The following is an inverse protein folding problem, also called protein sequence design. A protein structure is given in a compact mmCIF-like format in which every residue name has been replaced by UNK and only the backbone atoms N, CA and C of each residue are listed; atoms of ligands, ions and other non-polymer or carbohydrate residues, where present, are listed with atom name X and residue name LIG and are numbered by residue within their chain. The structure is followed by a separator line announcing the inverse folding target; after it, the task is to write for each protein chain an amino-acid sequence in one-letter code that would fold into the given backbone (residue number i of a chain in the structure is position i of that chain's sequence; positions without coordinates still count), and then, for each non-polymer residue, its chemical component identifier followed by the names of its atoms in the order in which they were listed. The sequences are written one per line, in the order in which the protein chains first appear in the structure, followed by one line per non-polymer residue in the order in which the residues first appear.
data_IF_549333632373
#
_entry.id   IF_549333632373
#
_cell.length_a   1.000
_cell.length_b   1.000
_cell.length_c   1.000
_cell.angle_alpha   90.00
_cell.angle_beta   90.00
_cell.angle_gamma   90.00
#
_symmetry.space_group_name_H-M   'P 1'
#
loop_
_entity.id
_entity.type
_entity.pdbx_description
1 polymer ?
#
# COMPACT_ATOMS: atom_id res chain seq x y z
N UNK A 1 6.86 -26.12 -19.55
CA UNK A 1 5.55 -25.55 -18.87
C UNK A 1 6.54 -23.95 -18.86
N UNK A 2 6.31 -22.72 -19.19
CA UNK A 2 6.55 -21.59 -19.60
C UNK A 2 6.03 -21.05 -18.15
N UNK A 3 7.50 -20.91 -17.33
CA UNK A 3 7.25 -19.96 -16.21
C UNK A 3 6.87 -18.80 -16.54
N UNK A 4 5.28 -18.82 -16.30
CA UNK A 4 4.64 -17.64 -17.00
C UNK A 4 5.22 -16.53 -15.59
N UNK A 5 5.81 -15.18 -16.37
CA UNK A 5 6.06 -14.40 -15.54
C UNK A 5 4.98 -14.01 -14.48
N UNK A 6 5.29 -14.05 -13.34
CA UNK A 6 4.19 -13.57 -11.98
C UNK A 6 3.98 -12.24 -11.81
N UNK A 7 4.17 -11.69 -12.62
CA UNK A 7 4.43 -9.40 -12.45
C UNK A 7 3.67 -9.93 -14.09
N UNK A 8 3.22 -8.66 -14.17
CA UNK A 8 2.57 -7.92 -16.02
C UNK A 8 3.65 -7.03 -16.37
N UNK A 9 4.08 -6.85 -17.78
CA UNK A 9 5.61 -6.31 -17.90
C UNK A 9 5.33 -4.75 -17.51
N UNK A 10 5.67 -4.05 -17.02
CA UNK A 10 5.83 -2.65 -16.28
C UNK A 10 7.36 -2.40 -16.29
N UNK A 11 7.21 -0.74 -16.74
CA UNK A 11 8.94 -0.38 -17.44
C UNK A 11 10.19 -0.15 -15.81
N UNK A 12 9.37 -0.16 -14.54
CA UNK A 12 9.71 -0.05 -13.18
C UNK A 12 9.75 -1.31 -12.71
N UNK A 13 10.94 -1.87 -11.71
CA UNK A 13 10.77 -3.37 -11.18
C UNK A 13 10.22 -3.21 -9.71
N UNK A 14 9.42 -4.43 -9.78
CA UNK A 14 8.30 -4.11 -8.62
C UNK A 14 9.01 -3.91 -7.25
N UNK A 15 10.60 -4.17 -6.91
CA UNK A 15 11.17 -3.90 -5.86
C UNK A 15 11.46 -2.20 -5.76
N UNK A 16 11.72 -1.54 -6.84
CA UNK A 16 12.14 -0.29 -7.04
C UNK A 16 10.40 0.65 -6.76
N UNK A 17 9.75 -0.29 -7.22
CA UNK A 17 8.32 0.57 -6.81
C UNK A 17 8.19 0.42 -5.41
N UNK A 18 8.07 -0.57 -4.52
CA UNK A 18 8.00 -1.10 -3.35
C UNK A 18 8.60 -0.20 -2.50
N UNK A 19 10.24 0.08 -2.52
CA UNK A 19 10.94 1.10 -2.13
C UNK A 19 10.60 2.15 -2.04
N UNK A 20 10.34 2.71 -3.50
CA UNK A 20 9.61 4.08 -3.45
C UNK A 20 8.55 4.33 -2.72
N UNK A 21 7.73 3.54 -3.05
CA UNK A 21 6.15 3.76 -2.05
C UNK A 21 6.37 3.70 -0.43
N UNK A 22 7.22 2.97 0.16
CA UNK A 22 7.41 3.19 1.35
C UNK A 22 7.97 4.01 1.73
N UNK A 23 9.22 4.39 1.50
CA UNK A 23 10.13 5.69 1.73
C UNK A 23 8.97 6.76 0.89
N UNK A 24 8.48 7.19 0.56
CA UNK A 24 7.62 8.37 0.31
C UNK A 24 6.76 8.13 1.54
N UNK A 25 5.48 7.25 1.89
CA UNK A 25 4.85 6.69 2.68
C UNK A 25 5.33 7.50 3.80
N UNK A 26 6.49 6.91 4.13
CA UNK A 26 7.13 7.27 5.55
C UNK A 26 7.39 8.57 5.79
N UNK A 27 7.91 9.27 4.85
CA UNK A 27 8.13 10.28 4.63
C UNK A 27 6.98 10.95 5.00
N UNK A 28 6.15 10.57 3.94
CA UNK A 28 4.15 11.28 4.14
C UNK A 28 3.62 11.76 5.57
N UNK A 29 3.90 10.16 6.33
CA UNK A 29 3.53 10.49 7.41
C UNK A 29 4.53 10.98 8.65
N UNK A 30 5.47 11.15 8.22
CA UNK A 30 6.62 12.06 9.30
C UNK A 30 6.54 13.47 8.91
N UNK A 31 6.16 14.10 7.39
CA UNK A 31 6.11 15.97 7.63
C UNK A 31 4.59 16.13 7.93
N UNK A 32 3.83 15.27 8.08
CA UNK A 32 2.24 15.61 8.35
C UNK A 32 2.59 15.81 9.63
N UNK A 33 3.18 14.74 10.54
CA UNK A 33 2.99 14.79 12.28
C UNK A 33 4.07 15.91 13.10
N UNK A 34 4.79 16.47 11.54
CA UNK A 34 5.19 17.84 12.54
C UNK A 34 4.55 19.52 11.72
N UNK A 35 3.58 19.21 11.53
CA UNK A 35 2.55 19.76 10.94
C UNK A 35 3.30 20.49 9.51
N UNK A 36 4.08 19.99 8.51
CA UNK A 36 4.33 20.20 7.15
C UNK A 36 3.47 20.09 6.21
N UNK A 37 2.09 20.18 6.70
CA UNK A 37 0.80 19.52 5.65
C UNK A 37 1.32 19.15 4.27
N UNK A 38 1.93 20.60 3.53
CA UNK A 38 2.04 20.80 1.94
C UNK A 38 3.38 19.62 1.51
N UNK A 39 3.85 19.13 2.22
CA UNK A 39 5.34 18.56 1.61
C UNK A 39 4.48 16.65 2.10
N UNK A 40 3.89 16.96 3.05
CA UNK A 40 3.20 15.19 3.58
C UNK A 40 2.20 15.15 2.25
N UNK A 41 1.12 16.11 1.68
CA UNK A 41 0.76 16.34 0.45
C UNK A 41 1.63 15.53 -1.07
N UNK A 42 2.10 16.43 -1.22
CA UNK A 42 2.96 16.55 -1.79
C UNK A 42 3.73 15.00 -2.28
N UNK A 43 4.10 14.13 -1.15
CA UNK A 43 4.69 12.90 -1.29
C UNK A 43 3.56 11.90 -0.77
N UNK A 44 2.74 12.28 -0.56
CA UNK A 44 1.06 11.31 -0.70
C UNK A 44 0.87 11.35 -2.08
N UNK A 45 1.35 11.77 -3.29
CA UNK A 45 1.16 11.56 -4.39
C UNK A 45 1.40 10.55 -5.10
N UNK A 46 3.09 10.35 -5.03
CA UNK A 46 3.90 9.57 -5.39
C UNK A 46 3.41 8.21 -4.76
N UNK A 47 3.13 8.09 -3.35
CA UNK A 47 2.39 6.64 -2.81
C UNK A 47 1.47 6.49 -3.44
N UNK A 48 0.37 7.11 -3.56
CA UNK A 48 -0.60 6.89 -4.10
C UNK A 48 0.11 5.90 -5.61
N UNK A 49 0.20 6.52 -6.37
CA UNK A 49 0.86 6.42 -7.50
C UNK A 49 1.16 4.95 -7.90
N UNK A 50 2.35 4.88 -7.06
CA UNK A 50 3.17 4.16 -7.07
C UNK A 50 2.42 2.45 -6.14
N UNK A 51 1.49 2.90 -5.29
CA UNK A 51 0.36 1.66 -4.73
C UNK A 51 -0.09 1.13 -5.46
N UNK A 52 -0.84 1.79 -6.91
CA UNK A 52 -1.75 1.48 -7.89
C UNK A 52 -0.89 0.74 -8.64
N UNK A 53 0.24 0.98 -8.85
CA UNK A 53 1.19 0.51 -9.77
C UNK A 53 1.67 -0.74 -9.08
N UNK A 54 1.79 -1.05 -8.27
CA UNK A 54 2.08 -2.34 -7.33
C UNK A 54 0.74 -3.36 -7.62
N UNK A 55 -0.53 -2.63 -7.57
CA UNK A 55 -1.42 -3.56 -7.30
C UNK A 55 -1.98 -3.73 -8.83
N UNK A 56 -1.49 -3.30 -9.84
CA UNK A 56 -1.44 -3.83 -11.16
C UNK A 56 -0.48 -4.86 -11.62
N UNK A 57 0.70 -4.35 -11.47
CA UNK A 57 1.79 -5.59 -11.61
C UNK A 57 1.43 -6.63 -11.36
N UNK A 58 1.13 -7.04 -9.54
CA UNK A 58 0.77 -8.26 -9.54
C UNK A 58 -0.33 -9.10 -9.91
N UNK A 59 -0.64 -10.32 -10.44
CA UNK A 59 -0.95 -11.32 -10.96
C UNK A 59 -1.35 -12.25 -9.86
N UNK A 60 -1.06 -12.54 -9.10
CA UNK A 60 -1.31 -13.77 -7.82
C UNK A 60 -2.29 -13.31 -6.95
N UNK A 61 -3.49 -13.95 -7.37
CA UNK A 61 -4.54 -13.36 -6.17
C UNK A 61 -4.32 -13.05 -4.62
N UNK A 62 -4.02 -13.98 -3.91
CA UNK A 62 -3.26 -13.36 -2.69
C UNK A 62 -2.76 -12.45 -2.76
N UNK A 63 -1.82 -12.33 -2.81
CA UNK A 63 -0.90 -10.82 -3.12
C UNK A 63 -1.63 -9.69 -3.64
N UNK A 64 -2.24 -9.78 -4.44
CA UNK A 64 -3.14 -8.65 -5.08
C UNK A 64 -4.67 -8.17 -4.32
N UNK A 65 -4.24 -9.04 -3.23
CA UNK A 65 -5.84 -8.58 -1.89
C UNK A 65 -4.92 -8.17 -0.46
N UNK A 66 -3.29 -8.66 -0.67
CA UNK A 66 -2.33 -7.98 0.39
C UNK A 66 -2.08 -6.39 -0.53
N UNK A 67 -1.91 -6.06 -1.66
CA UNK A 67 -1.71 -5.04 -2.42
C UNK A 67 -2.96 -3.80 -2.55
N UNK A 68 -4.17 -4.69 -2.27
CA UNK A 68 -5.40 -4.17 -2.25
C UNK A 68 -5.64 -3.24 -0.58
N UNK A 69 -5.39 -4.06 0.27
CA UNK A 69 -5.51 -4.05 1.78
C UNK A 69 -4.23 -2.76 1.83
N UNK A 70 -3.10 -2.56 1.69
CA UNK A 70 -2.33 -1.19 1.55
C UNK A 70 -2.70 -0.44 0.60
N UNK A 71 -3.53 -0.73 -0.44
CA UNK A 71 -3.58 0.48 -1.07
C UNK A 71 -5.15 1.20 -0.41
N UNK A 72 -5.79 0.67 0.40
CA UNK A 72 -6.76 0.67 1.46
C UNK A 72 -6.28 1.75 2.08
N UNK A 73 -5.24 0.90 3.11
CA UNK A 73 -4.57 1.91 4.03
C UNK A 73 -4.16 3.46 3.88
N UNK A 74 -3.26 3.51 2.27
CA UNK A 74 -2.81 4.77 1.74
C UNK A 74 -3.80 5.78 1.67
N UNK A 75 -5.10 4.78 1.09
CA UNK A 75 -6.21 5.91 0.57
C UNK A 75 -7.21 6.61 2.20
N UNK A 76 -7.30 6.04 3.51
CA UNK A 76 -7.24 5.91 4.65
C UNK A 76 -6.29 6.76 5.23
N UNK A 77 -5.05 6.58 4.90
CA UNK A 77 -4.45 7.92 5.59
C UNK A 77 -4.22 9.19 5.07
N UNK A 78 -4.23 9.56 3.64
CA UNK A 78 -4.39 10.22 2.93
C UNK A 78 -5.95 11.26 3.16
N UNK A 79 -7.01 10.58 3.66
CA UNK A 79 -7.95 10.91 3.86
C UNK A 79 -8.18 11.62 4.79
N UNK A 80 -7.41 10.65 5.84
CA UNK A 80 -7.36 11.47 7.16
C UNK A 80 -6.64 12.58 7.05
N UNK A 81 -5.29 12.66 6.19
CA UNK A 81 -4.70 14.08 6.24
C UNK A 81 -5.78 15.42 6.32
N UNK A 82 -6.47 15.15 5.03
CA UNK A 82 -7.13 16.24 4.83
C UNK A 82 -8.18 16.60 5.45
N UNK A 83 -8.86 15.16 6.34
CA UNK A 83 -9.90 15.59 7.20
C UNK A 83 -9.43 16.65 8.58
N UNK A 84 -7.92 16.07 8.60
CA UNK A 84 -7.51 17.35 10.00
C UNK A 84 -6.80 18.39 8.96
N UNK A 85 -6.67 18.77 7.63
CA UNK A 85 -6.46 20.20 7.46
C UNK A 85 -7.55 20.68 6.83
N UNK A 86 -8.84 20.02 6.46
CA UNK A 86 -9.74 21.14 6.65
C UNK A 86 -11.10 20.56 7.35
N UNK A 87 -10.78 20.46 8.81
CA UNK A 87 -11.74 19.62 9.86
C UNK A 87 -12.81 19.74 9.71
N UNK A 88 -13.17 18.86 8.35
CA UNK A 88 -14.33 18.40 7.64
C UNK A 88 -14.40 16.53 8.01
N UNK A 89 -15.82 16.72 8.60
CA UNK A 89 -16.48 15.25 9.16
C UNK A 89 -16.43 14.34 8.06
N UNK A 90 -16.70 14.46 7.04
CA UNK A 90 -17.02 13.58 6.16
C UNK A 90 -15.89 12.83 5.51
N UNK A 91 -14.55 13.51 5.29
CA UNK A 91 -13.40 13.00 5.37
C UNK A 91 -12.39 12.01 6.31
N UNK A 92 -12.88 12.00 7.62
CA UNK A 92 -12.96 10.91 8.40
C UNK A 92 -13.94 9.93 8.56
N UNK A 93 -14.88 10.23 7.94
CA UNK A 93 -16.00 8.95 7.70
C UNK A 93 -15.64 8.48 6.37
N UNK A 94 -15.56 8.52 5.35
CA UNK A 94 -14.15 7.96 4.47
C UNK A 94 -13.11 7.28 5.07
N UNK A 95 -12.12 7.92 5.41
CA UNK A 95 -11.09 7.14 5.82
C UNK A 95 -11.28 5.75 6.98
N UNK A 96 -12.37 5.76 7.64
CA UNK A 96 -12.95 4.93 8.88
C UNK A 96 -13.58 3.63 7.69
N UNK A 97 -13.80 3.91 6.66
CA UNK A 97 -14.35 3.34 5.58
C UNK A 97 -13.30 2.68 4.60
N UNK A 98 -11.90 3.31 4.72
CA UNK A 98 -10.93 2.93 3.82
C UNK A 98 -10.45 1.57 4.87
N UNK A 99 -10.61 2.12 5.97
CA UNK A 99 -9.79 1.07 6.91
C UNK A 99 -10.18 -0.20 6.93
N UNK A 100 -11.90 0.06 7.57
CA UNK A 100 -12.28 -1.51 7.29
C UNK A 100 -12.22 -2.07 6.39
N UNK A 101 -12.47 -1.75 5.00
CA UNK A 101 -12.05 -2.31 3.66
C UNK A 101 -10.70 -3.14 3.47
N UNK A 102 -9.54 -2.02 3.80
CA UNK A 102 -8.40 -2.86 4.36
C UNK A 102 -8.38 -4.21 5.21
N UNK A 103 -8.86 -3.77 6.20
CA UNK A 103 -9.11 -5.26 7.35
C UNK A 103 -9.81 -6.44 6.39
N UNK A 104 -10.93 -6.08 6.00
CA UNK A 104 -11.49 -6.91 5.09
C UNK A 104 -10.52 -7.79 3.92
N UNK A 105 -9.89 -6.84 3.55
CA UNK A 105 -8.78 -6.91 2.48
C UNK A 105 -7.92 -8.71 3.15
N UNK A 106 -7.32 -7.77 3.99
CA UNK A 106 -6.12 -9.28 4.66
C UNK A 106 -7.20 -10.20 5.39
N UNK A 107 -7.96 -10.19 5.74
CA UNK A 107 -9.14 -11.28 6.14
C UNK A 107 -9.06 -12.04 4.91
N UNK A 108 -9.86 -11.60 3.76
CA UNK A 108 -10.04 -12.58 2.69
C UNK A 108 -8.98 -12.97 2.15
N UNK A 109 -7.42 -12.13 2.20
CA UNK A 109 -6.14 -12.53 1.20
C UNK A 109 -5.71 -14.23 2.21
N UNK A 110 -6.30 -14.49 3.96
CA UNK A 110 -5.94 -14.85 4.69
C UNK A 110 -6.26 -15.92 4.58
N UNK A 111 -7.83 -15.60 4.07
CA UNK A 111 -8.75 -17.36 3.85
C UNK A 111 -8.40 -17.91 3.02
N UNK A 112 -8.04 -17.08 1.59
CA UNK A 112 -7.86 -17.83 0.13
C UNK A 112 -6.56 -18.49 0.29
N UNK A 113 -5.30 -17.71 1.05
CA UNK A 113 -3.92 -18.52 0.76
C UNK A 113 -4.31 -19.59 1.91
N UNK A 114 -4.64 -20.22 2.47
CA UNK A 114 -5.29 -21.23 3.28
C UNK A 114 -3.99 -21.68 4.18
N UNK A 115 -3.03 -20.46 4.70
CA UNK A 115 -2.17 -20.50 5.46
C UNK A 115 -1.59 -19.31 5.57
N UNK A 116 -1.33 -18.72 6.93
CA UNK A 116 -0.40 -17.47 7.39
C UNK A 116 1.10 -17.27 7.10
N UNK A 117 1.50 -18.47 6.99
CA UNK A 117 2.75 -18.43 6.91
C UNK A 117 3.22 -18.30 5.42
N UNK A 118 2.67 -18.87 4.37
CA UNK A 118 2.68 -18.35 3.03
C UNK A 118 2.36 -16.62 2.55
N UNK A 119 1.04 -16.58 3.27
CA UNK A 119 0.34 -14.57 2.96
C UNK A 119 1.87 -13.90 4.03
N UNK A 120 2.15 -14.65 4.99
CA UNK A 120 3.27 -13.80 5.81
C UNK A 120 4.82 -13.75 5.36
N UNK A 121 5.24 -14.98 4.24
CA UNK A 121 6.39 -14.81 3.36
C UNK A 121 6.63 -13.78 2.50
N UNK A 122 5.29 -13.36 2.14
CA UNK A 122 5.76 -12.48 1.34
C UNK A 122 6.00 -11.20 1.74
N UNK A 123 5.40 -10.86 3.06
CA UNK A 123 6.00 -9.85 4.13
C UNK A 123 7.33 -9.75 4.72
N UNK A 124 8.11 -11.05 4.10
CA UNK A 124 9.63 -11.24 4.61
C UNK A 124 10.32 -10.07 3.51
N UNK A 125 9.81 -9.08 3.56
CA UNK A 125 10.37 -7.71 3.23
C UNK A 125 12.31 -7.56 3.63
N UNK A 126 13.00 -8.88 4.19
CA UNK A 126 14.45 -8.34 4.19
C UNK A 126 15.16 -9.53 4.64
N UNK A 127 14.49 -10.32 3.07
CA UNK A 127 15.67 -11.99 2.99
C UNK A 127 16.60 -11.91 1.57
N UNK A 128 17.50 -11.04 1.24
CA UNK A 128 17.87 -11.01 0.62
C UNK A 128 19.31 -10.22 0.61
N UNK A 129 19.64 -9.80 1.22
CA UNK A 129 20.90 -9.33 1.49
C UNK A 129 22.13 -10.74 1.33
N UNK A 130 22.32 -11.03 0.15
CA UNK A 130 23.71 -11.82 -0.62
C UNK A 130 24.59 -10.72 -0.56
N UNK A 131 25.21 -10.55 0.68
CA UNK A 131 26.90 -9.99 0.28
C UNK A 131 27.63 -10.93 -0.33
#
# INVERSE_FOLDING_TARGET
METENPFRPFPISKEMLDTINSVCWFLADAFWMIDLLPVGFALMIPTVITGLCLLYVEKRKPVLFINLAINCWIFMNSLWMISDADLQGPYLTAAKLFFVSGLLCIVISVWISKSLRDTFSHFKRFRSLKF
#
